data_IF_505223333187
#
_entry.id   IF_505223333187
#
_cell.length_a   1.000
_cell.length_b   1.000
_cell.length_c   1.000
_cell.angle_alpha   90.00
_cell.angle_beta   90.00
_cell.angle_gamma   90.00
#
_symmetry.space_group_name_H-M   'P 1'
#
loop_
_entity.id
_entity.type
_entity.pdbx_description
1 polymer ?
#
# COMPACT_ATOMS: atom_id res chain seq x y z
N UNK A 1 12.71 52.58 17.00
CA UNK A 1 12.86 53.71 16.06
C UNK A 1 13.04 52.96 14.80
N UNK A 2 12.85 53.79 13.70
CA UNK A 2 12.59 53.66 12.52
C UNK A 2 14.90 53.59 12.32
N UNK A 3 15.26 52.48 11.38
CA UNK A 3 14.72 52.00 10.02
C UNK A 3 15.53 50.64 9.89
N UNK A 4 14.76 49.69 8.73
CA UNK A 4 15.74 49.96 7.61
C UNK A 4 14.20 50.00 6.58
N UNK A 5 14.27 51.00 5.89
CA UNK A 5 13.63 50.71 4.02
C UNK A 5 15.66 51.28 3.02
N UNK A 6 15.67 50.90 2.63
CA UNK A 6 15.36 50.45 1.15
C UNK A 6 15.61 49.33 -0.26
N UNK A 7 15.41 48.46 -0.59
CA UNK A 7 14.17 48.95 -1.41
C UNK A 7 13.67 47.89 -3.14
N UNK A 8 12.50 47.96 -2.98
CA UNK A 8 11.75 48.35 -4.57
C UNK A 8 12.18 47.67 -5.55
N UNK A 9 13.24 46.36 -5.49
CA UNK A 9 13.14 45.51 -6.53
C UNK A 9 13.42 44.09 -6.68
N UNK A 10 14.59 43.75 -5.16
CA UNK A 10 14.84 42.41 -4.83
C UNK A 10 14.17 41.71 -4.01
N UNK A 11 13.49 42.51 -3.11
CA UNK A 11 12.21 41.85 -2.22
C UNK A 11 11.24 41.83 -3.08
N UNK A 12 10.75 42.36 -4.28
CA UNK A 12 9.88 41.94 -4.92
C UNK A 12 9.57 40.73 -5.74
N UNK A 13 10.95 40.17 -5.73
CA UNK A 13 11.21 38.42 -6.28
C UNK A 13 10.91 37.66 -4.83
N UNK A 14 10.25 38.01 -4.21
CA UNK A 14 9.55 37.49 -2.81
C UNK A 14 7.78 37.27 -3.39
N UNK A 15 7.54 38.16 -4.43
CA UNK A 15 6.42 38.78 -4.18
C UNK A 15 5.46 38.48 -5.52
N UNK A 16 5.96 37.37 -6.42
CA UNK A 16 5.63 36.66 -7.81
C UNK A 16 6.10 35.15 -8.19
N UNK A 17 6.54 34.79 -7.27
CA UNK A 17 7.11 33.46 -7.78
C UNK A 17 7.41 33.09 -5.87
N UNK A 18 7.04 31.63 -5.44
CA UNK A 18 5.83 30.91 -6.30
C UNK A 18 4.93 30.94 -5.38
N UNK A 19 4.46 32.50 -5.90
CA UNK A 19 3.00 32.74 -5.91
C UNK A 19 2.53 31.82 -7.39
N UNK A 20 2.57 30.37 -7.55
CA UNK A 20 1.84 29.42 -7.57
C UNK A 20 2.69 28.15 -6.69
N UNK A 21 2.11 27.36 -5.72
CA UNK A 21 1.61 27.34 -4.90
C UNK A 21 1.58 26.06 -3.43
N UNK A 22 1.78 26.34 -2.55
CA UNK A 22 0.65 25.26 -1.49
C UNK A 22 0.10 25.27 0.27
N UNK A 23 -0.73 24.95 1.11
CA UNK A 23 -1.07 24.72 2.41
C UNK A 23 -2.06 22.92 2.08
N UNK A 24 -2.27 22.73 3.24
CA UNK A 24 -3.82 21.59 3.30
C UNK A 24 -2.66 20.32 3.07
N UNK A 25 -1.78 20.02 2.08
CA UNK A 25 -0.86 19.55 2.18
C UNK A 25 -0.42 18.83 3.77
N UNK A 26 -0.77 19.51 4.61
CA UNK A 26 0.64 19.40 5.72
C UNK A 26 0.38 17.99 6.67
N UNK A 27 -0.65 17.29 6.24
CA UNK A 27 -1.15 16.06 6.84
C UNK A 27 -0.92 14.77 6.35
N UNK A 28 -0.04 15.09 5.32
CA UNK A 28 0.96 14.01 4.73
C UNK A 28 2.23 13.54 5.12
N UNK A 29 3.14 13.98 6.12
CA UNK A 29 4.41 13.92 6.55
C UNK A 29 5.53 14.85 5.83
N UNK A 30 6.32 15.75 6.38
CA UNK A 30 7.43 16.52 5.79
C UNK A 30 8.13 17.78 5.97
N UNK A 31 9.40 18.00 5.90
CA UNK A 31 10.27 18.86 6.61
C UNK A 31 10.70 20.08 6.40
N UNK A 32 10.71 20.98 5.95
CA UNK A 32 11.14 22.66 6.57
C UNK A 32 10.37 23.78 5.75
N UNK A 33 9.25 24.56 6.51
CA UNK A 33 8.03 25.05 5.85
C UNK A 33 8.27 26.85 5.67
N UNK A 34 7.82 27.34 4.95
CA UNK A 34 8.07 28.44 3.87
C UNK A 34 6.24 29.50 2.90
N UNK A 35 6.36 31.06 3.76
CA UNK A 35 5.23 31.02 3.73
C UNK A 35 5.03 32.69 2.49
N UNK A 36 3.67 33.08 1.37
CA UNK A 36 3.85 33.60 0.56
C UNK A 36 4.26 35.10 1.17
N UNK A 37 4.29 35.95 0.58
CA UNK A 37 5.00 37.41 0.68
C UNK A 37 4.27 38.26 0.42
N UNK A 38 3.48 37.98 -0.99
CA UNK A 38 2.55 38.90 -1.92
C UNK A 38 0.58 38.49 -1.27
N UNK A 39 0.98 37.84 -0.48
CA UNK A 39 -0.54 36.88 0.42
C UNK A 39 -1.25 36.08 -0.85
N UNK A 40 0.04 35.43 -1.48
CA UNK A 40 -0.73 34.79 -2.61
C UNK A 40 0.24 33.08 -2.73
N UNK A 41 0.22 31.70 -2.44
CA UNK A 41 1.39 30.86 -3.13
C UNK A 41 2.43 30.32 -2.49
N UNK A 42 3.06 28.90 -2.17
CA UNK A 42 4.02 28.44 -0.95
C UNK A 42 5.15 27.75 -1.47
N UNK A 43 5.21 26.18 -1.25
CA UNK A 43 5.93 25.19 -1.44
C UNK A 43 5.58 24.30 -0.60
N UNK A 44 5.96 22.74 -0.69
CA UNK A 44 5.79 21.76 0.46
C UNK A 44 6.25 20.14 -0.19
N UNK A 45 6.14 19.24 0.56
CA UNK A 45 7.37 17.74 0.37
C UNK A 45 6.97 16.10 0.94
N UNK A 46 6.17 15.36 0.94
CA UNK A 46 5.40 13.79 1.56
C UNK A 46 6.63 12.91 2.21
N UNK A 47 6.43 11.88 2.82
CA UNK A 47 6.88 10.41 2.62
C UNK A 47 6.50 8.92 3.72
N UNK A 48 6.06 8.09 2.88
CA UNK A 48 6.44 6.88 3.74
C UNK A 48 7.89 6.27 4.10
N UNK A 49 7.99 5.03 4.28
CA UNK A 49 8.99 4.37 5.01
C UNK A 49 10.09 3.12 3.91
N UNK A 50 11.31 2.69 3.73
CA UNK A 50 11.87 1.82 2.95
C UNK A 50 11.75 0.62 2.80
N UNK A 51 12.43 -0.37 1.72
CA UNK A 51 12.22 -1.11 0.83
C UNK A 51 12.37 -2.69 1.69
N UNK A 52 13.47 -3.02 1.92
CA UNK A 52 14.23 -3.97 3.27
C UNK A 52 15.06 -3.03 4.40
N UNK A 53 14.97 -3.81 5.67
CA UNK A 53 14.11 -4.08 6.22
C UNK A 53 14.31 -4.80 7.53
N UNK A 54 13.59 -3.70 8.63
CA UNK A 54 13.94 -4.33 10.42
C UNK A 54 13.06 -3.61 11.38
N UNK A 55 13.18 -4.51 12.39
CA UNK A 55 12.20 -3.99 13.13
C UNK A 55 11.92 -2.97 14.36
N UNK A 56 11.54 -1.76 14.00
CA UNK A 56 11.14 -0.29 14.75
C UNK A 56 11.22 1.11 14.16
N UNK A 57 10.71 1.20 12.71
CA UNK A 57 10.32 2.42 11.98
C UNK A 57 11.25 3.07 11.02
N UNK A 58 10.96 3.78 10.11
CA UNK A 58 11.67 4.13 9.09
C UNK A 58 11.71 3.85 7.79
N UNK A 59 12.54 4.73 6.71
CA UNK A 59 12.68 5.99 6.61
C UNK A 59 12.70 6.68 5.20
N UNK A 60 12.10 5.32 3.95
CA UNK A 60 12.51 6.00 2.89
C UNK A 60 11.45 5.36 1.89
N UNK A 61 9.81 5.37 1.83
CA UNK A 61 9.37 4.74 0.88
C UNK A 61 8.43 5.86 -0.39
N UNK A 62 7.73 5.97 -1.03
CA UNK A 62 6.70 6.99 -1.88
C UNK A 62 6.16 8.55 -0.96
N UNK A 63 5.58 8.79 -2.04
CA UNK A 63 5.84 10.25 -1.60
C UNK A 63 4.17 11.02 -2.50
N UNK A 64 3.37 11.57 -1.81
CA UNK A 64 2.19 12.18 -2.74
C UNK A 64 2.57 13.32 -2.90
N UNK A 65 2.22 14.21 -3.79
CA UNK A 65 2.23 15.14 -4.53
C UNK A 65 1.08 16.13 -4.95
N UNK A 66 0.84 17.34 -4.42
CA UNK A 66 -0.11 18.64 -4.56
C UNK A 66 0.55 19.33 -4.77
N UNK A 67 0.22 20.23 -5.85
CA UNK A 67 0.46 21.98 -5.04
C UNK A 67 -0.87 22.47 -4.28
N UNK A 68 -1.02 23.70 -4.40
CA UNK A 68 -1.70 24.19 -3.64
C UNK A 68 -2.39 25.86 -3.51
N UNK A 69 -2.86 26.16 -4.62
CA UNK A 69 -2.85 27.64 -5.14
C UNK A 69 -3.97 28.70 -4.35
N UNK A 70 -3.38 29.91 -4.39
CA UNK A 70 -3.78 31.14 -3.68
C UNK A 70 -4.54 31.05 -2.10
N UNK A 71 -6.17 31.38 -2.96
CA UNK A 71 -7.10 30.61 -1.81
C UNK A 71 -7.54 29.29 -1.45
N UNK A 72 -6.72 28.78 -1.52
CA UNK A 72 -6.63 27.36 -1.32
C UNK A 72 -6.85 26.15 -2.30
N UNK A 73 -7.42 26.29 -3.79
CA UNK A 73 -7.63 25.63 -4.27
C UNK A 73 -6.38 25.00 -5.60
N UNK A 74 -6.63 24.57 -6.91
CA UNK A 74 -5.87 23.59 -7.67
C UNK A 74 -5.83 23.44 -8.74
N UNK A 75 -5.41 23.59 -9.89
CA UNK A 75 -4.02 24.53 -10.26
C UNK A 75 -2.33 23.50 -10.41
N UNK A 76 -1.90 22.84 -10.75
CA UNK A 76 -0.82 22.35 -11.19
C UNK A 76 -0.93 20.89 -12.05
N UNK A 77 -1.56 19.92 -12.54
CA UNK A 77 -1.36 18.75 -13.06
C UNK A 77 -3.10 18.44 -13.96
N UNK A 78 -4.23 19.08 -13.68
CA UNK A 78 -5.60 19.02 -14.23
C UNK A 78 -5.66 19.92 -15.72
N UNK A 79 -4.42 20.11 -16.16
CA UNK A 79 -4.27 19.92 -17.45
C UNK A 79 -2.89 20.14 -18.17
N UNK A 80 -2.20 21.22 -16.94
CA UNK A 80 -1.53 20.53 -15.90
C UNK A 80 -1.56 21.85 -14.88
N UNK A 81 -3.30 21.46 -14.04
CA UNK A 81 -3.68 22.32 -13.20
C UNK A 81 -4.39 21.93 -12.03
N UNK A 82 -4.20 20.53 -11.52
CA UNK A 82 -3.49 20.23 -9.87
C UNK A 82 -3.33 18.49 -9.57
N UNK A 83 -2.48 18.02 -8.95
CA UNK A 83 -2.17 16.68 -7.92
C UNK A 83 -0.53 15.94 -8.55
N UNK A 84 1.01 17.28 -9.00
CA UNK A 84 1.66 16.60 -8.52
C UNK A 84 2.76 17.90 -8.07
N UNK A 85 2.50 18.44 -6.63
CA UNK A 85 3.81 19.50 -6.10
C UNK A 85 3.96 19.81 -4.53
N UNK A 86 3.31 18.24 -3.52
CA UNK A 86 4.79 18.20 -2.55
C UNK A 86 5.17 17.21 -3.13
N UNK A 87 6.36 18.45 -3.24
CA UNK A 87 7.44 17.64 -4.41
C UNK A 87 8.86 17.24 -3.10
N UNK A 88 8.56 15.94 -2.53
CA UNK A 88 9.50 15.61 -1.73
C UNK A 88 10.54 15.39 -1.64
N UNK A 89 10.88 15.54 -0.96
CA UNK A 89 12.79 16.12 0.21
C UNK A 89 12.70 15.83 1.57
N UNK A 90 13.31 14.47 1.82
CA UNK A 90 13.37 14.73 3.44
C UNK A 90 14.54 14.54 4.05
N UNK A 91 15.25 15.62 5.07
CA UNK A 91 16.31 15.43 5.39
C UNK A 91 16.37 15.57 7.13
N UNK A 92 16.58 14.50 8.01
CA UNK A 92 16.65 14.18 9.49
C UNK A 92 14.95 14.10 9.68
N UNK A 93 14.91 15.39 10.66
CA UNK A 93 13.02 15.02 11.64
C UNK A 93 12.03 16.18 11.58
N UNK A 94 12.44 17.18 10.25
CA UNK A 94 11.55 18.00 10.70
C UNK A 94 10.32 18.02 9.88
N UNK A 95 9.48 19.36 9.35
CA UNK A 95 8.73 19.64 8.90
C UNK A 95 8.40 21.25 7.45
N UNK A 96 8.17 20.54 6.86
CA UNK A 96 8.35 21.46 5.20
C UNK A 96 6.89 21.75 4.87
N UNK A 97 5.90 21.72 5.74
CA UNK A 97 4.43 21.46 5.49
C UNK A 97 3.65 22.64 5.70
N UNK A 98 2.54 22.58 4.41
CA UNK A 98 1.66 24.17 4.92
C UNK A 98 0.32 23.32 5.25
N UNK A 99 -0.32 23.70 5.98
CA UNK A 99 -0.07 25.15 7.41
C UNK A 99 0.36 26.39 6.87
N UNK A 100 0.34 27.04 5.12
CA UNK A 100 1.27 27.46 4.16
C UNK A 100 0.08 28.68 4.16
N UNK A 101 -0.65 28.15 2.71
CA UNK A 101 -1.62 29.04 1.85
C UNK A 101 -2.88 29.76 2.43
N UNK A 102 -3.46 29.13 3.39
CA UNK A 102 -5.23 29.60 3.55
C UNK A 102 -4.98 31.33 3.70
N UNK A 103 -4.21 31.96 3.73
CA UNK A 103 -4.10 33.71 3.89
C UNK A 103 -4.21 34.20 2.67
N UNK A 104 -4.39 33.87 1.51
CA UNK A 104 -4.48 34.26 0.16
C UNK A 104 -5.45 34.22 -1.53
N UNK A 105 -4.71 34.36 -2.42
CA UNK A 105 -5.95 34.68 -3.34
C UNK A 105 -5.44 34.39 -5.08
N UNK A 106 -6.64 33.30 -6.14
CA UNK A 106 -6.64 32.26 -6.66
C UNK A 106 -6.92 32.11 -8.43
N UNK A 107 -6.28 31.39 -9.27
CA UNK A 107 -6.34 31.38 -10.69
C UNK A 107 -7.46 29.61 -10.59
N UNK A 108 -9.09 29.90 -11.82
CA UNK A 108 -9.49 28.42 -12.27
C UNK A 108 -9.06 27.78 -12.76
N UNK A 109 -9.61 26.60 -13.14
CA UNK A 109 -9.77 25.18 -13.92
C UNK A 109 -10.55 25.25 -15.33
N UNK A 110 -10.31 25.66 -16.26
CA UNK A 110 -11.61 25.61 -16.64
C UNK A 110 -11.76 24.57 -18.14
N UNK A 111 -10.52 23.51 -17.76
CA UNK A 111 -10.79 22.41 -18.70
C UNK A 111 -12.16 21.33 -18.09
N UNK A 112 -12.62 21.33 -18.97
CA UNK A 112 -14.10 20.53 -18.87
C UNK A 112 -13.95 19.35 -18.56
N UNK A 113 -12.93 18.34 -19.34
CA UNK A 113 -12.55 17.09 -19.20
C UNK A 113 -12.15 16.48 -18.00
N UNK A 114 -11.04 17.25 -17.07
CA UNK A 114 -10.59 16.76 -16.22
C UNK A 114 -11.35 17.78 -15.21
N UNK A 115 -12.29 18.83 -15.32
CA UNK A 115 -13.50 18.92 -14.01
C UNK A 115 -14.30 17.19 -14.30
N UNK A 116 -14.80 16.91 -15.12
CA UNK A 116 -15.33 15.82 -15.15
C UNK A 116 -14.20 14.39 -15.15
N UNK A 117 -13.25 14.28 -14.83
CA UNK A 117 -12.05 13.21 -14.35
C UNK A 117 -12.21 13.45 -12.52
N UNK A 118 -12.23 14.57 -12.02
CA UNK A 118 -11.85 15.27 -11.01
C UNK A 118 -13.46 14.41 -10.13
N UNK A 119 -14.72 14.79 -11.13
CA UNK A 119 -16.18 14.82 -10.49
C UNK A 119 -16.11 13.08 -10.40
N UNK A 120 -15.45 12.43 -11.33
CA UNK A 120 -15.89 11.07 -10.84
C UNK A 120 -15.38 10.23 -9.93
N UNK A 121 -13.84 11.06 -9.66
CA UNK A 121 -13.06 10.67 -9.06
C UNK A 121 -13.39 11.29 -7.38
N UNK A 122 -14.20 12.17 -7.07
CA UNK A 122 -14.81 12.85 -5.68
C UNK A 122 -16.09 11.53 -5.60
N UNK A 123 -16.83 11.26 -6.92
CA UNK A 123 -17.94 11.14 -6.64
C UNK A 123 -19.55 12.00 -6.95
N UNK A 124 -18.88 13.12 -7.46
CA UNK A 124 -20.17 13.81 -7.67
C UNK A 124 -20.57 13.65 -9.28
N UNK A 125 -21.78 13.10 -8.79
CA UNK A 125 -22.71 12.62 -10.16
C UNK A 125 -23.28 13.65 -10.93
N UNK A 126 -23.95 14.50 -9.94
CA UNK A 126 -24.36 15.96 -10.72
C UNK A 126 -23.65 16.97 -11.50
N UNK A 127 -22.53 16.77 -10.91
CA UNK A 127 -20.92 17.47 -11.38
C UNK A 127 -21.15 16.81 -12.63
N UNK A 128 -20.54 15.33 -13.13
CA UNK A 128 -19.86 14.38 -14.26
C UNK A 128 -21.48 14.70 -15.18
N UNK A 129 -22.60 14.50 -14.88
CA UNK A 129 -24.01 14.89 -15.94
C UNK A 129 -23.41 15.99 -16.16
N UNK A 130 -23.65 17.04 -15.15
CA UNK A 130 -23.64 18.94 -16.34
C UNK A 130 -22.15 19.08 -16.85
N UNK A 131 -21.15 18.26 -16.75
CA UNK A 131 -19.90 18.08 -17.38
C UNK A 131 -20.02 17.88 -18.81
N UNK A 132 -20.76 16.34 -18.68
CA UNK A 132 -21.08 15.42 -20.14
C UNK A 132 -22.05 16.26 -20.68
N UNK A 133 -23.32 16.74 -20.41
CA UNK A 133 -24.28 17.65 -20.97
C UNK A 133 -23.72 19.07 -21.58
N UNK A 134 -22.12 19.59 -21.18
CA UNK A 134 -21.23 20.15 -22.06
C UNK A 134 -20.38 20.07 -22.62
N UNK A 135 -20.31 18.98 -23.42
CA UNK A 135 -19.61 17.96 -24.59
C UNK A 135 -18.71 18.34 -23.69
N UNK A 136 -18.20 17.68 -22.15
CA UNK A 136 -17.00 16.78 -22.00
C UNK A 136 -16.37 15.51 -22.84
N UNK A 137 -15.62 15.41 -23.08
CA UNK A 137 -15.08 14.42 -23.76
C UNK A 137 -14.69 13.30 -22.32
N UNK A 138 -16.24 12.11 -23.20
CA UNK A 138 -15.74 11.17 -22.05
C UNK A 138 -14.85 9.78 -22.13
N UNK A 139 -14.25 9.90 -23.31
CA UNK A 139 -13.05 8.97 -23.27
C UNK A 139 -11.74 9.58 -23.33
N UNK A 140 -11.70 10.71 -22.74
CA UNK A 140 -10.72 11.33 -21.84
C UNK A 140 -9.40 10.39 -20.96
N UNK A 141 -8.17 10.79 -21.33
CA UNK A 141 -7.51 9.97 -20.24
C UNK A 141 -6.37 11.11 -19.55
N UNK A 142 -6.00 10.63 -18.41
CA UNK A 142 -4.48 11.82 -18.00
C UNK A 142 -3.60 11.62 -18.88
N UNK A 143 -2.60 11.93 -18.47
CA UNK A 143 -1.17 11.68 -18.50
C UNK A 143 -0.82 10.34 -18.40
N UNK A 144 -1.11 9.96 -17.13
CA UNK A 144 -1.38 8.23 -16.88
C UNK A 144 -1.46 7.49 -17.89
N UNK A 145 -2.50 8.09 -19.16
CA UNK A 145 -3.37 6.59 -19.75
C UNK A 145 -4.70 6.63 -18.63
N UNK A 146 -4.85 6.83 -17.36
CA UNK A 146 -6.25 6.70 -16.67
C UNK A 146 -7.45 7.13 -17.40
N UNK A 147 -8.15 6.58 -17.65
CA UNK A 147 -9.76 6.65 -17.87
C UNK A 147 -10.59 7.42 -16.94
N UNK A 148 -12.17 7.81 -17.28
CA UNK A 148 -12.43 8.44 -16.43
C UNK A 148 -13.30 7.85 -15.47
N UNK A 149 -13.40 5.74 -16.19
CA UNK A 149 -13.80 4.91 -15.51
C UNK A 149 -13.05 4.20 -14.16
N UNK A 150 -11.44 4.88 -14.51
CA UNK A 150 -10.57 4.50 -13.17
C UNK A 150 -10.97 5.43 -12.05
N UNK A 151 -10.97 6.85 -12.29
CA UNK A 151 -11.31 7.83 -11.40
C UNK A 151 -12.56 7.55 -10.52
N UNK A 152 -13.79 6.73 -11.53
CA UNK A 152 -15.24 6.77 -10.93
C UNK A 152 -14.92 5.39 -10.31
N UNK A 153 -14.37 4.67 -10.40
CA UNK A 153 -13.84 3.44 -9.83
C UNK A 153 -13.16 3.27 -8.91
N UNK A 154 -11.97 4.16 -8.39
CA UNK A 154 -11.53 4.43 -7.27
C UNK A 154 -12.40 5.52 -6.39
N UNK A 155 -13.29 5.97 -7.07
CA UNK A 155 -14.43 7.06 -6.15
C UNK A 155 -15.14 6.29 -5.38
N UNK A 156 -16.28 7.02 -4.31
CA UNK A 156 -17.30 6.34 -3.72
C UNK A 156 -18.59 5.83 -4.54
N UNK A 157 -18.60 6.47 -5.16
CA UNK A 157 -19.79 7.31 -5.99
C UNK A 157 -20.24 5.79 -7.16
N UNK A 158 -20.44 5.06 -7.04
CA UNK A 158 -21.28 3.16 -7.86
C UNK A 158 -21.85 3.96 -9.06
N UNK A 159 -22.60 4.27 -9.15
CA UNK A 159 -23.77 5.17 -9.59
C UNK A 159 -22.78 5.63 -11.09
N UNK A 160 -21.69 6.61 -10.85
CA UNK A 160 -21.20 7.11 -11.75
C UNK A 160 -20.20 5.87 -12.95
N UNK A 161 -19.85 4.80 -12.11
CA UNK A 161 -19.03 3.41 -12.45
C UNK A 161 -20.31 3.07 -13.53
N UNK A 162 -21.37 2.87 -13.25
CA UNK A 162 -22.67 2.06 -13.77
C UNK A 162 -22.75 3.36 -14.81
N UNK A 163 -22.84 4.52 -15.24
CA UNK A 163 -23.13 5.54 -15.89
C UNK A 163 -22.09 5.07 -17.04
N UNK A 164 -20.74 5.18 -16.35
CA UNK A 164 -19.70 4.75 -17.59
C UNK A 164 -19.66 3.51 -18.34
N UNK A 165 -19.95 2.91 -17.98
CA UNK A 165 -20.00 1.54 -18.30
C UNK A 165 -21.52 1.26 -19.12
N UNK A 166 -22.44 2.17 -19.01
CA UNK A 166 -23.55 2.05 -19.84
C UNK A 166 -23.44 2.76 -21.03
N UNK A 167 -22.02 4.20 -20.94
CA UNK A 167 -21.63 4.66 -22.04
C UNK A 167 -20.24 3.76 -23.21
N UNK A 168 -20.31 2.28 -22.66
CA UNK A 168 -19.37 2.28 -23.43
C UNK A 168 -18.38 2.18 -23.03
N UNK A 169 -17.30 2.60 -21.48
CA UNK A 169 -16.08 3.10 -21.39
C UNK A 169 -15.53 1.21 -20.93
N UNK A 170 -14.56 1.51 -21.71
CA UNK A 170 -13.52 -0.09 -21.94
C UNK A 170 -13.31 -0.48 -20.01
N UNK A 171 -13.82 -1.26 -19.82
CA UNK A 171 -13.38 -1.92 -18.11
C UNK A 171 -12.25 -2.72 -18.06
N UNK A 172 -11.73 -2.78 -19.42
CA UNK A 172 -10.16 -3.32 -19.33
C UNK A 172 -9.00 -2.83 -20.14
N UNK A 173 -9.83 -0.95 -19.77
CA UNK A 173 -8.60 0.07 -20.55
C UNK A 173 -7.20 -0.09 -19.35
N UNK A 174 -6.17 0.18 -19.55
CA UNK A 174 -4.83 0.06 -19.46
C UNK A 174 -4.22 1.44 -18.69
N UNK A 175 -4.36 1.77 -17.70
CA UNK A 175 -3.19 3.02 -17.64
C UNK A 175 -1.61 2.76 -17.88
N UNK A 176 -0.70 3.43 -17.84
CA UNK A 176 0.67 3.31 -17.64
C UNK A 176 1.76 2.34 -16.80
N UNK A 177 0.80 2.54 -15.54
CA UNK A 177 1.28 1.43 -14.40
C UNK A 177 0.76 0.16 -14.83
N UNK A 178 0.02 -0.23 -16.18
CA UNK A 178 -0.77 -1.56 -16.30
C UNK A 178 -1.95 -1.84 -15.54
N UNK A 179 -2.55 -1.10 -14.81
CA UNK A 179 -3.70 -1.31 -13.70
C UNK A 179 -4.92 -0.84 -15.11
N UNK A 180 -5.98 -1.75 -13.83
CA UNK A 180 -7.05 -1.42 -14.84
C UNK A 180 -8.10 -0.55 -14.07
N UNK A 181 -9.79 -0.44 -14.18
CA UNK A 181 -10.50 0.38 -13.31
C UNK A 181 -10.53 -0.72 -12.33
N UNK A 182 -10.44 -2.16 -12.44
CA UNK A 182 -10.85 -3.23 -11.19
C UNK A 182 -9.33 -2.65 -9.93
N UNK A 183 -8.19 -2.98 -10.51
CA UNK A 183 -7.48 -2.35 -9.36
C UNK A 183 -7.69 -0.77 -9.11
N UNK A 184 -8.05 0.07 -10.00
CA UNK A 184 -8.66 1.10 -8.99
C UNK A 184 -9.85 1.43 -7.86
N UNK A 185 -10.72 -0.05 -8.14
CA UNK A 185 -11.60 -0.11 -7.15
C UNK A 185 -11.09 -0.99 -6.18
N UNK A 186 -9.81 -1.69 -6.56
CA UNK A 186 -9.76 -2.35 -5.17
C UNK A 186 -8.66 -1.52 -3.96
N UNK A 187 -8.22 -0.82 -4.37
CA UNK A 187 -7.38 0.64 -3.87
C UNK A 187 -8.52 1.93 -3.54
N UNK A 188 -9.65 1.45 -4.13
CA UNK A 188 -10.83 2.42 -3.88
C UNK A 188 -11.28 2.49 -2.58
N UNK A 189 -12.44 3.77 -2.66
CA UNK A 189 -13.30 4.06 -1.10
C UNK A 189 -14.86 3.09 -1.65
N UNK A 190 -15.11 2.91 -2.74
CA UNK A 190 -16.51 1.97 -2.76
C UNK A 190 -16.20 0.79 -3.15
N UNK A 191 -16.43 -0.15 -2.06
CA UNK A 191 -16.18 -1.47 -2.82
C UNK A 191 -17.40 -2.37 -3.65
N UNK A 192 -18.44 -1.66 -3.87
CA UNK A 192 -19.47 -1.86 -4.81
C UNK A 192 -19.20 -1.62 -6.43
N UNK A 193 -17.94 -0.96 -6.44
CA UNK A 193 -17.51 -0.85 -7.69
C UNK A 193 -16.95 -2.20 -8.22
N UNK A 194 -16.19 -2.80 -7.65
CA UNK A 194 -16.17 -4.34 -7.50
C UNK A 194 -16.90 -4.88 -8.50
N UNK A 195 -18.17 -5.08 -7.97
CA UNK A 195 -19.16 -6.04 -8.70
C UNK A 195 -19.97 -5.98 -9.58
N UNK A 196 -20.23 -4.06 -10.12
CA UNK A 196 -20.29 -3.84 -11.55
C UNK A 196 -19.30 -3.91 -12.74
N UNK A 197 -18.12 -3.33 -12.00
CA UNK A 197 -16.55 -3.90 -13.07
C UNK A 197 -16.71 -5.02 -13.61
N UNK A 198 -16.69 -5.97 -12.88
CA UNK A 198 -16.58 -7.55 -12.91
C UNK A 198 -18.37 -8.24 -13.69
N UNK A 199 -19.29 -7.85 -13.19
CA UNK A 199 -20.33 -8.32 -14.16
C UNK A 199 -20.34 -7.66 -15.72
N UNK A 200 -19.37 -6.61 -15.73
CA UNK A 200 -19.25 -5.79 -17.07
C UNK A 200 -17.90 -6.62 -17.75
N UNK A 201 -17.67 -7.55 -17.50
CA UNK A 201 -16.65 -8.21 -17.85
C UNK A 201 -14.69 -7.82 -17.69
N UNK A 202 -14.61 -7.12 -16.37
CA UNK A 202 -13.14 -6.90 -15.80
C UNK A 202 -12.65 -7.93 -15.77
N UNK A 203 -11.53 -8.35 -15.63
CA UNK A 203 -10.86 -9.71 -15.50
C UNK A 203 -10.52 -9.29 -14.22
N UNK A 204 -10.55 -10.87 -13.15
CA UNK A 204 -10.05 -10.37 -11.60
C UNK A 204 -8.93 -10.63 -12.13
N UNK A 205 -7.91 -11.41 -12.81
CA UNK A 205 -6.74 -12.05 -12.52
C UNK A 205 -5.52 -11.28 -13.59
N UNK A 206 -6.05 -10.52 -14.35
CA UNK A 206 -5.13 -9.39 -15.15
C UNK A 206 -4.70 -8.81 -13.83
N UNK A 207 -3.05 -8.86 -14.34
CA UNK A 207 -1.78 -8.18 -13.51
C UNK A 207 -1.50 -6.87 -13.87
N UNK A 208 -1.00 -5.59 -12.97
CA UNK A 208 0.09 -4.69 -13.28
C UNK A 208 1.08 -5.01 -13.87
N UNK A 209 2.03 -4.13 -14.03
CA UNK A 209 3.20 -4.27 -14.68
C UNK A 209 4.13 -3.90 -13.84
N UNK A 210 3.77 -3.95 -12.16
CA UNK A 210 4.73 -4.06 -11.67
C UNK A 210 5.49 -5.24 -11.21
N UNK A 211 6.86 -5.07 -10.40
CA UNK A 211 7.89 -6.24 -10.60
C UNK A 211 7.57 -7.38 -9.61
N UNK A 212 6.27 -7.04 -9.16
CA UNK A 212 5.21 -8.06 -8.76
C UNK A 212 4.37 -8.75 -9.45
N UNK A 213 3.90 -7.96 -10.71
CA UNK A 213 2.86 -8.37 -11.25
C UNK A 213 1.43 -8.38 -10.41
N UNK A 214 1.22 -7.25 -9.95
CA UNK A 214 -0.24 -7.56 -8.88
C UNK A 214 -1.77 -7.57 -9.77
N UNK A 215 -2.49 -8.50 -8.81
CA UNK A 215 -3.79 -8.69 -9.70
C UNK A 215 -4.68 -7.33 -8.30
N UNK A 216 -5.92 -7.14 -9.05
CA UNK A 216 -6.82 -6.23 -7.75
C UNK A 216 -6.52 -6.91 -6.44
N UNK A 217 -7.15 -8.45 -6.19
CA UNK A 217 -6.88 -8.86 -5.07
C UNK A 217 -5.37 -8.52 -4.42
N UNK A 218 -4.12 -8.35 -4.67
CA UNK A 218 -3.24 -8.08 -4.23
C UNK A 218 -2.99 -6.27 -4.01
N UNK A 219 -3.71 -5.47 -4.83
CA UNK A 219 -3.76 -4.27 -4.26
C UNK A 219 -4.88 -3.98 -3.50
N UNK A 220 -5.97 -4.95 -3.18
CA UNK A 220 -6.97 -4.86 -1.66
C UNK A 220 -6.14 -4.53 -0.58
N UNK A 221 -5.29 -6.25 -1.11
CA UNK A 221 -4.65 -6.36 0.73
C UNK A 221 -3.45 -5.66 0.81
N UNK A 222 -2.71 -4.62 -0.18
CA UNK A 222 -1.66 -3.79 0.00
C UNK A 222 -1.86 -2.68 0.74
N UNK A 223 -3.77 -2.19 0.09
CA UNK A 223 -4.23 -1.16 0.20
C UNK A 223 -5.08 -1.25 1.72
N UNK A 224 -5.26 -2.41 2.87
CA UNK A 224 -5.68 -2.97 3.59
C UNK A 224 -7.21 -2.80 3.56
N UNK A 225 -7.69 -3.21 2.34
CA UNK A 225 -8.80 -2.73 2.01
C UNK A 225 -10.36 -3.85 1.81
N UNK A 226 -10.13 -4.33 3.17
CA UNK A 226 -10.60 -5.92 3.89
C UNK A 226 -12.13 -6.26 3.23
N UNK A 227 -12.80 -4.62 2.78
CA UNK A 227 -14.00 -4.76 2.00
C UNK A 227 -13.82 -5.19 0.69
N UNK A 228 -12.93 -4.34 -0.28
CA UNK A 228 -12.61 -5.22 -1.39
C UNK A 228 -12.25 -6.39 -1.69
N UNK A 229 -11.46 -6.68 -0.16
CA UNK A 229 -10.92 -7.87 -0.52
C UNK A 229 -11.47 -9.33 -0.91
N UNK A 230 -13.03 -8.97 0.24
CA UNK A 230 -14.18 -9.87 0.92
C UNK A 230 -14.84 -9.84 -0.60
N UNK A 231 -15.64 -8.94 -1.34
CA UNK A 231 -16.04 -8.99 -2.53
C UNK A 231 -15.39 -9.95 -3.70
N UNK A 232 -13.62 -9.31 -3.88
CA UNK A 232 -13.21 -10.03 -4.98
C UNK A 232 -12.94 -11.52 -4.50
N UNK A 233 -12.90 -12.29 -3.59
CA UNK A 233 -12.82 -13.48 -2.61
C UNK A 233 -13.93 -14.26 -2.92
N UNK A 234 -14.93 -13.54 -2.27
CA UNK A 234 -16.42 -13.98 -2.71
C UNK A 234 -16.59 -13.63 -4.03
N UNK A 235 -16.37 -12.95 -5.31
CA UNK A 235 -16.50 -13.45 -6.47
C UNK A 235 -15.42 -14.30 -7.39
N UNK A 236 -14.34 -15.22 -6.54
CA UNK A 236 -13.96 -16.06 -6.72
C UNK A 236 -12.28 -15.96 -7.23
N UNK A 237 -11.72 -14.36 -7.39
CA UNK A 237 -10.43 -14.23 -7.58
C UNK A 237 -9.59 -15.40 -6.52
N UNK A 238 -8.77 -15.65 -8.04
CA UNK A 238 -7.37 -16.17 -6.88
C UNK A 238 -6.47 -15.90 -5.64
N UNK A 239 -6.23 -16.31 -4.90
CA UNK A 239 -5.40 -16.34 -3.94
C UNK A 239 -3.79 -16.65 -4.31
N UNK A 240 -2.93 -15.68 -3.88
CA UNK A 240 -1.93 -16.16 -4.34
C UNK A 240 -0.83 -15.68 -3.06
N UNK A 241 0.48 -16.04 -2.88
CA UNK A 241 1.40 -16.11 -1.76
C UNK A 241 1.10 -14.11 -1.32
N UNK A 242 1.31 -13.64 -2.80
CA UNK A 242 1.75 -12.58 -2.50
C UNK A 242 0.62 -11.69 -1.33
N UNK A 243 -0.84 -12.40 -2.13
CA UNK A 243 -2.13 -11.41 -1.25
C UNK A 243 -1.68 -12.16 0.07
N UNK A 244 -1.57 -13.14 0.52
CA UNK A 244 -1.19 -13.41 1.66
C UNK A 244 -0.16 -12.84 2.96
N UNK A 245 1.09 -12.06 2.13
CA UNK A 245 2.11 -11.86 2.63
C UNK A 245 1.62 -10.18 2.79
N UNK A 246 1.23 -9.49 1.92
CA UNK A 246 0.34 -8.35 2.41
C UNK A 246 -0.77 -8.08 3.41
N UNK A 247 -1.10 -9.50 3.42
CA UNK A 247 -2.01 -9.45 4.75
C UNK A 247 -1.56 -9.72 5.62
N UNK A 248 -0.78 -10.20 6.46
CA UNK A 248 0.37 -10.51 7.26
C UNK A 248 0.86 -9.20 7.55
N UNK A 249 1.42 -8.41 6.75
CA UNK A 249 2.21 -7.28 6.73
C UNK A 249 1.58 -6.00 7.17
N UNK A 250 0.23 -6.04 6.50
CA UNK A 250 -0.16 -4.63 6.02
C UNK A 250 -1.36 -4.21 7.16
N UNK A 251 -1.56 -5.39 7.90
CA UNK A 251 -3.31 -4.76 8.98
C UNK A 251 -2.28 -4.42 10.39
N UNK A 252 -2.87 -3.99 11.22
CA UNK A 252 -2.39 -3.48 12.55
C UNK A 252 -3.50 -4.48 13.53
N UNK A 253 -4.44 -4.43 12.91
CA UNK A 253 -5.27 -5.64 14.01
C UNK A 253 -4.92 -7.09 13.82
N UNK A 254 -4.30 -7.79 14.20
CA UNK A 254 -3.78 -9.40 14.24
C UNK A 254 -5.55 -9.77 14.28
N UNK A 255 -6.59 -9.78 15.04
CA UNK A 255 -7.70 -10.01 15.01
C UNK A 255 -8.31 -10.07 13.54
N UNK A 256 -8.06 -8.88 12.58
CA UNK A 256 -8.80 -8.75 11.52
C UNK A 256 -7.64 -9.67 10.49
N UNK A 257 -6.15 -9.92 10.36
CA UNK A 257 -5.26 -10.36 9.53
C UNK A 257 -6.09 -12.00 10.14
N UNK A 258 -6.52 -12.61 11.12
CA UNK A 258 -6.81 -13.58 11.55
C UNK A 258 -8.09 -13.79 10.36
N UNK A 259 -9.48 -13.39 10.33
CA UNK A 259 -10.44 -12.43 9.56
C UNK A 259 -10.32 -13.51 8.47
N UNK A 260 -9.31 -12.60 7.94
CA UNK A 260 -9.03 -12.41 6.20
C UNK A 260 -8.42 -13.40 5.93
N UNK A 261 -6.88 -14.06 6.45
CA UNK A 261 -6.32 -15.13 6.66
C UNK A 261 -7.50 -16.35 6.36
N UNK A 262 -8.33 -16.78 7.10
CA UNK A 262 -9.50 -17.23 7.05
C UNK A 262 -10.71 -17.43 6.39
N UNK A 263 -10.80 -16.30 5.74
CA UNK A 263 -11.32 -16.41 4.58
C UNK A 263 -10.61 -16.58 3.25
N UNK A 264 -9.88 -16.15 3.11
CA UNK A 264 -8.57 -16.83 2.28
C UNK A 264 -8.63 -18.40 2.15
N UNK A 265 -7.74 -19.27 2.97
CA UNK A 265 -7.89 -20.12 3.44
C UNK A 265 -9.09 -20.93 2.78
N UNK A 266 -10.44 -20.54 3.14
CA UNK A 266 -11.93 -21.09 3.03
C UNK A 266 -12.00 -21.41 1.53
N UNK A 267 -11.62 -20.65 1.04
CA UNK A 267 -11.59 -20.73 -1.01
C UNK A 267 -10.39 -21.28 -1.33
N UNK A 268 -10.12 -22.70 -0.40
CA UNK A 268 -9.47 -23.42 -1.20
C UNK A 268 -7.76 -22.71 -1.69
N UNK A 269 -7.15 -21.98 -0.88
CA UNK A 269 -6.14 -21.36 -1.19
C UNK A 269 -5.17 -22.41 -0.41
N UNK A 270 -4.27 -22.77 -1.00
CA UNK A 270 -3.02 -23.54 -0.61
C UNK A 270 -2.54 -22.76 0.38
N UNK A 271 -1.81 -23.10 1.60
CA UNK A 271 -0.80 -22.48 2.62
C UNK A 271 0.50 -22.06 1.49
N UNK A 272 0.69 -21.11 1.41
CA UNK A 272 1.86 -20.89 1.05
C UNK A 272 3.37 -21.37 2.13
N UNK A 273 4.37 -22.33 1.83
CA UNK A 273 5.81 -22.26 2.73
C UNK A 273 5.99 -20.86 3.58
N UNK A 274 6.28 -19.83 2.54
CA UNK A 274 6.76 -18.95 2.95
C UNK A 274 5.88 -17.67 3.97
N UNK A 275 4.60 -18.28 3.84
CA UNK A 275 3.70 -17.31 4.74
C UNK A 275 3.57 -17.82 6.15
N UNK A 276 3.90 -19.07 6.39
CA UNK A 276 4.32 -19.83 7.39
C UNK A 276 5.60 -19.52 8.39
N UNK A 277 6.43 -18.78 7.58
CA UNK A 277 7.85 -18.24 7.66
C UNK A 277 7.53 -16.99 7.81
N UNK A 278 6.59 -15.65 7.19
CA UNK A 278 6.54 -14.51 7.70
C UNK A 278 5.67 -14.54 9.23
N UNK A 279 4.88 -15.13 9.07
CA UNK A 279 3.76 -15.29 10.57
C UNK A 279 4.63 -15.60 11.69
N UNK A 280 6.00 -16.55 11.39
CA UNK A 280 6.76 -16.65 12.47
C UNK A 280 8.05 -15.19 12.76
N UNK A 281 8.33 -14.73 11.92
CA UNK A 281 8.93 -13.49 12.21
C UNK A 281 8.02 -12.79 12.47
N UNK A 282 6.60 -12.27 12.42
CA UNK A 282 6.01 -11.84 13.11
C UNK A 282 5.61 -11.72 14.13
N UNK A 283 5.91 -12.54 14.74
CA UNK A 283 5.69 -13.15 16.17
C UNK A 283 4.65 -14.08 16.46
N UNK A 284 3.45 -13.63 15.58
CA UNK A 284 2.17 -14.22 16.05
C UNK A 284 1.81 -15.60 15.92
N UNK A 285 1.81 -16.38 17.46
CA UNK A 285 1.72 -17.51 17.49
C UNK A 285 0.38 -18.15 17.01
N UNK A 286 -0.53 -16.69 16.98
CA UNK A 286 -2.22 -17.65 16.63
C UNK A 286 -2.22 -17.79 15.31
N UNK A 287 -1.61 -17.10 14.60
CA UNK A 287 -1.99 -17.19 13.11
C UNK A 287 -0.72 -18.20 12.98
N UNK A 288 0.44 -18.67 13.34
CA UNK A 288 1.58 -19.93 13.41
C UNK A 288 0.43 -20.98 13.10
N UNK A 289 -0.07 -21.18 14.42
CA UNK A 289 -1.09 -22.03 14.50
C UNK A 289 -2.41 -22.74 13.57
N UNK A 290 -3.35 -21.23 13.59
CA UNK A 290 -3.72 -21.34 12.18
C UNK A 290 -3.37 -21.75 10.70
N UNK A 291 -2.29 -21.20 10.49
CA UNK A 291 -1.77 -21.46 9.07
C UNK A 291 -1.81 -23.29 9.03
N UNK A 292 -0.61 -23.97 10.29
CA UNK A 292 -0.53 -25.50 10.45
C UNK A 292 -1.41 -25.84 10.53
N UNK A 293 -2.77 -25.54 11.35
CA UNK A 293 -3.98 -26.18 11.20
C UNK A 293 -4.53 -26.02 9.89
N UNK A 294 -4.16 -25.44 8.78
CA UNK A 294 -5.11 -25.43 7.95
C UNK A 294 -4.19 -26.13 7.11
N UNK A 295 -3.16 -26.80 7.07
CA UNK A 295 -2.41 -27.76 6.53
C UNK A 295 -0.94 -26.86 5.62
N UNK A 296 -0.58 -25.69 6.39
CA UNK A 296 0.63 -25.31 6.18
C UNK A 296 1.97 -26.45 6.23
N UNK A 297 3.06 -26.75 5.28
CA UNK A 297 4.06 -27.31 5.59
C UNK A 297 5.27 -26.79 6.16
N UNK A 298 4.86 -27.61 7.55
CA UNK A 298 6.03 -27.54 8.89
C UNK A 298 7.47 -28.06 8.73
N UNK A 299 8.06 -28.45 7.56
CA UNK A 299 8.85 -29.00 7.08
C UNK A 299 9.28 -28.44 5.95
N UNK A 300 8.59 -27.23 5.52
CA UNK A 300 9.06 -26.72 4.16
C UNK A 300 10.42 -26.60 4.10
N UNK A 301 11.43 -26.94 3.55
CA UNK A 301 12.80 -26.18 3.34
C UNK A 301 12.57 -24.65 2.74
N UNK A 302 13.64 -23.56 2.90
CA UNK A 302 14.02 -22.88 2.25
C UNK A 302 14.65 -22.75 1.26
N UNK A 303 13.91 -22.52 -0.44
CA UNK A 303 14.91 -22.92 -1.32
C UNK A 303 16.29 -22.79 -1.82
N UNK A 304 16.80 -21.54 -0.96
CA UNK A 304 17.81 -21.22 -1.52
C UNK A 304 18.81 -21.97 -0.60
N UNK A 305 18.60 -22.67 0.59
CA UNK A 305 19.77 -23.14 1.25
C UNK A 305 19.08 -24.43 2.62
N UNK A 306 18.01 -24.80 1.92
CA UNK A 306 17.18 -26.36 2.36
C UNK A 306 17.19 -25.99 3.96
N UNK A 307 17.34 -24.70 4.81
CA UNK A 307 16.90 -24.74 5.99
C UNK A 307 15.45 -24.63 6.26
N UNK A 308 15.52 -25.60 7.63
CA UNK A 308 13.95 -25.58 7.59
C UNK A 308 13.26 -24.53 8.90
N UNK A 309 12.04 -24.23 8.83
CA UNK A 309 11.36 -23.23 9.78
C UNK A 309 11.78 -23.45 11.41
N UNK A 310 12.01 -24.76 11.71
CA UNK A 310 12.13 -25.05 13.03
C UNK A 310 14.07 -24.95 13.19
N UNK A 311 14.62 -24.88 12.23
CA UNK A 311 16.11 -24.35 12.19
C UNK A 311 16.44 -22.80 12.28
N UNK A 312 15.40 -21.93 11.66
CA UNK A 312 15.37 -20.90 11.48
C UNK A 312 14.94 -19.93 12.68
N UNK A 313 13.96 -21.02 13.84
CA UNK A 313 13.30 -20.14 15.39
C UNK A 313 14.50 -20.56 16.02
N UNK A 314 15.51 -21.47 15.73
CA UNK A 314 16.56 -21.49 16.37
C UNK A 314 17.65 -20.60 16.35
N UNK A 315 18.17 -20.35 15.01
CA UNK A 315 18.65 -19.73 14.54
C UNK A 315 19.10 -18.01 15.60
N UNK A 316 20.14 -17.29 16.60
CA UNK A 316 20.19 -16.58 17.06
C UNK A 316 19.62 -15.11 15.88
N UNK A 317 20.05 -14.83 14.95
CA UNK A 317 19.70 -13.66 14.37
C UNK A 317 18.26 -13.29 13.51
N UNK A 318 17.12 -14.16 13.86
CA UNK A 318 16.06 -14.26 13.20
C UNK A 318 14.82 -13.27 13.24
N UNK A 319 15.09 -12.29 14.58
CA UNK A 319 14.55 -11.29 14.66
C UNK A 319 13.52 -11.66 16.29
N UNK A 320 13.15 -12.92 16.24
CA UNK A 320 12.65 -13.59 17.53
C UNK A 320 13.19 -13.11 18.43
N UNK A 321 12.49 -12.79 19.65
CA UNK A 321 12.68 -12.42 20.69
C UNK A 321 13.07 -14.16 21.52
N UNK A 322 14.23 -13.96 22.10
CA UNK A 322 14.73 -15.24 22.54
C UNK A 322 13.55 -15.98 23.82
N UNK A 323 12.82 -15.58 24.19
CA UNK A 323 11.61 -15.95 24.93
C UNK A 323 10.65 -16.53 24.40
N UNK A 324 10.34 -16.34 23.26
CA UNK A 324 9.19 -17.08 22.03
C UNK A 324 9.90 -18.08 21.24
N UNK A 325 11.19 -18.21 21.52
CA UNK A 325 11.50 -19.67 20.32
C UNK A 325 11.59 -20.97 21.55
N UNK A 326 11.25 -21.07 22.39
CA UNK A 326 10.88 -22.14 22.94
C UNK A 326 9.34 -22.87 23.06
N UNK A 327 8.78 -21.46 22.87
CA UNK A 327 7.05 -21.95 22.50
C UNK A 327 6.98 -22.85 20.81
N UNK A 328 7.72 -22.08 20.22
CA UNK A 328 7.46 -22.01 18.55
C UNK A 328 8.17 -23.38 18.56
N UNK A 329 9.53 -24.16 19.26
CA UNK A 329 10.01 -24.64 19.04
C UNK A 329 9.23 -26.46 19.69
N UNK A 330 8.74 -26.07 20.87
CA UNK A 330 7.29 -26.84 21.26
C UNK A 330 6.15 -27.28 20.57
N UNK A 331 5.84 -26.14 19.55
CA UNK A 331 4.75 -26.48 18.75
C UNK A 331 4.72 -26.56 17.40
N UNK A 332 5.84 -26.63 16.95
CA UNK A 332 6.89 -27.40 15.41
C UNK A 332 6.60 -28.81 15.61
N UNK A 333 7.43 -29.00 16.44
CA UNK A 333 7.90 -30.41 17.01
C UNK A 333 6.38 -31.22 17.73
N UNK A 334 5.38 -30.56 18.52
CA UNK A 334 4.17 -31.13 18.39
C UNK A 334 2.95 -31.49 17.35
N UNK A 335 3.80 -30.33 16.18
CA UNK A 335 3.07 -30.89 14.70
C UNK A 335 4.00 -31.26 13.83
N UNK A 336 4.53 -32.16 13.94
CA UNK A 336 5.73 -33.43 12.66
C UNK A 336 6.81 -32.58 12.79
N UNK A 337 7.35 -31.97 12.72
CA UNK A 337 8.51 -31.37 12.50
C UNK A 337 9.95 -31.96 12.62
N UNK A 338 10.74 -32.24 11.28
CA UNK A 338 11.65 -33.01 11.31
C UNK A 338 12.62 -32.42 11.95
N UNK A 339 13.63 -33.05 13.46
CA UNK A 339 14.18 -32.59 14.10
C UNK A 339 15.62 -32.85 13.79
N UNK A 340 16.40 -33.73 12.70
CA UNK A 340 16.95 -34.14 12.29
C UNK A 340 17.26 -34.14 10.67
N UNK A 341 16.07 -32.94 10.27
CA UNK A 341 16.25 -32.46 8.66
C UNK A 341 18.08 -31.72 8.67
N UNK A 342 18.18 -31.97 8.09
CA UNK A 342 19.57 -31.07 7.30
C UNK A 342 19.35 -30.16 5.81
N UNK A 343 20.19 -29.13 5.98
CA UNK A 343 20.15 -27.92 5.19
C UNK A 343 21.38 -27.96 4.49
N UNK A 344 21.49 -27.25 3.69
CA UNK A 344 22.52 -27.61 1.84
C UNK A 344 24.25 -27.60 2.28
N UNK A 345 24.49 -27.07 3.86
CA UNK A 345 25.39 -27.00 4.98
C UNK A 345 25.46 -28.17 6.15
N UNK A 346 24.74 -28.91 5.91
CA UNK A 346 24.58 -30.77 6.55
C UNK A 346 24.28 -30.08 7.99
N UNK A 347 23.67 -28.53 8.43
CA UNK A 347 23.54 -28.46 9.62
C UNK A 347 22.20 -28.97 10.52
N UNK A 348 21.76 -29.57 10.78
CA UNK A 348 20.63 -29.64 11.84
C UNK A 348 20.05 -28.71 12.89
N UNK A 349 19.15 -28.78 13.32
CA UNK A 349 18.10 -27.78 14.62
C UNK A 349 19.01 -28.01 15.86
N UNK A 350 19.64 -29.23 15.99
CA UNK A 350 20.62 -29.24 17.35
C UNK A 350 21.97 -28.84 17.37
N UNK A 351 22.62 -28.13 16.11
CA UNK A 351 23.49 -28.18 15.60
C UNK A 351 23.82 -26.87 16.08
N UNK A 352 22.84 -26.08 15.10
CA UNK A 352 22.19 -24.45 15.63
C UNK A 352 21.95 -24.08 16.88
N UNK A 353 21.25 -24.88 17.65
CA UNK A 353 21.07 -24.46 18.94
C UNK A 353 22.63 -24.74 20.28
N UNK A 354 23.10 -25.43 19.94
CA UNK A 354 24.45 -25.82 20.19
C UNK A 354 24.97 -24.44 20.11
N UNK A 355 25.32 -23.54 18.84
CA UNK A 355 26.23 -22.50 18.52
C UNK A 355 25.44 -21.39 18.84
N UNK A 356 23.97 -21.41 18.91
CA UNK A 356 23.00 -20.49 19.61
C UNK A 356 23.17 -20.04 20.81
N UNK A 357 23.80 -20.57 22.07
CA UNK A 357 23.92 -21.20 23.48
C UNK A 357 22.22 -21.26 23.91
N UNK A 358 21.34 -21.87 23.26
CA UNK A 358 19.66 -21.92 23.93
C UNK A 358 20.12 -23.47 24.79
N UNK A 359 19.95 -23.32 26.39
CA UNK A 359 19.89 -24.80 26.51
C UNK A 359 18.64 -25.21 26.71
N UNK A 360 17.76 -24.43 26.95
CA UNK A 360 16.32 -25.07 27.04
C UNK A 360 16.01 -25.29 25.69
N UNK A 361 16.48 -25.26 24.37
CA UNK A 361 16.32 -25.60 22.84
C UNK A 361 17.09 -27.21 22.91
N UNK A 362 18.24 -26.64 23.09
CA UNK A 362 18.61 -28.35 23.16
C UNK A 362 18.47 -29.33 23.76
N UNK A 363 17.89 -29.12 25.38
CA UNK A 363 17.24 -30.25 25.91
C UNK A 363 16.18 -30.90 25.26
N UNK A 364 15.17 -29.45 24.73
CA UNK A 364 13.73 -30.55 23.83
C UNK A 364 13.97 -30.80 22.41
N UNK A 365 14.87 -30.41 21.77
CA UNK A 365 15.50 -30.71 20.87
C UNK A 365 15.60 -32.31 21.13
N UNK A 366 16.66 -32.92 22.28
CA UNK A 366 17.35 -34.16 22.14
C UNK A 366 15.56 -35.25 22.98
N UNK A 367 14.94 -34.41 23.60
CA UNK A 367 13.85 -34.80 23.99
C UNK A 367 12.53 -35.61 22.81
N UNK A 368 12.43 -34.64 21.71
CA UNK A 368 11.76 -35.21 20.42
C UNK A 368 13.31 -35.89 19.77
N UNK A 369 14.15 -36.62 20.09
CA UNK A 369 14.99 -37.54 19.27
C UNK A 369 16.14 -36.90 18.37
N UNK A 370 16.51 -35.60 18.33
CA UNK A 370 17.49 -34.74 18.04
C UNK A 370 19.18 -35.41 18.22
N UNK A 371 19.52 -36.26 16.99
CA UNK A 371 20.78 -36.51 16.71
C UNK A 371 21.69 -35.40 16.48
N UNK A 372 23.08 -35.88 16.56
CA UNK A 372 24.15 -35.06 16.48
C UNK A 372 24.57 -35.34 15.04
#
# INVERSE_FOLDING_TARGET
MRFFRFGCLGILGLLIILSVAPRQIMKLGIRTAEFSPDGKYSIAILRYPMVFSMPGGGSDAPCDVFLFDAAGRELNSKSFEMVQLVSVSWQGDRVRIGDMLDEWELPKIDNINILLFSAAYTGDRAAVEKLLAKNADIHFKTYLNQTLLHAAAFGPNQAIVQLFLQKGLDVRALDKSGQTPLHAAAAGRGSGAIDLLIASGADMEAIDRSEYGQTALNIAAESGNSQAMKALIERGAKVNDNTFFSVINRFESEKKKQEIIELLLKNKAKVPSGLLYSAVSHRNIEIVKLLIDRGADVNAPDPYDNTTLLMRIVQSNTGISPQFKPALVKLFLAKGADVNARNKNGATALSIAYKSSTPEIVKLLKQHGAQR
#
